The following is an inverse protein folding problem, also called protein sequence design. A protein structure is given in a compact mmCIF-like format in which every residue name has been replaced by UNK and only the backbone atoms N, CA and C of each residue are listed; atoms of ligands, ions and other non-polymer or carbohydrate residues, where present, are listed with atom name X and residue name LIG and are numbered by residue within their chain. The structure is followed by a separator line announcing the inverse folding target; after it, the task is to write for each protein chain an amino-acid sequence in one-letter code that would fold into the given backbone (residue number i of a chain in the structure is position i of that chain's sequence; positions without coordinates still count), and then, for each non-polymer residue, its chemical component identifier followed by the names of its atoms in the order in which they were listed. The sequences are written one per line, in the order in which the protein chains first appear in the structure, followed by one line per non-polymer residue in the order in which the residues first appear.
data_IF_790569163561
#
_entry.id   IF_790569163561
#
_cell.length_a   1.000
_cell.length_b   1.000
_cell.length_c   1.000
_cell.angle_alpha   90.00
_cell.angle_beta   90.00
_cell.angle_gamma   90.00
#
_symmetry.space_group_name_H-M   'P 1'
#
loop_
_entity.id
_entity.type
_entity.pdbx_description
1 polymer ?
#
# COMPACT_ATOMS: atom_id res chain seq x y z
N UNK A 1 5.12 3.14 13.93
CA UNK A 1 4.05 3.30 12.85
C UNK A 1 4.79 3.87 11.54
N UNK A 2 4.35 3.75 10.66
CA UNK A 2 4.72 4.04 8.95
C UNK A 2 3.87 4.11 7.76
N UNK A 3 4.03 5.01 7.23
CA UNK A 3 2.70 5.62 6.48
C UNK A 3 3.21 5.59 5.22
N UNK A 4 2.24 5.23 4.40
CA UNK A 4 2.34 5.04 2.77
C UNK A 4 0.80 6.22 2.48
N UNK A 5 1.07 6.48 0.64
CA UNK A 5 -0.19 7.32 0.45
C UNK A 5 -0.15 6.45 -1.20
N UNK A 6 -1.09 6.47 -1.73
CA UNK A 6 -1.30 6.27 -3.39
C UNK A 6 -2.40 7.36 -3.82
N UNK A 7 -1.88 8.60 -4.18
CA UNK A 7 -2.94 9.39 -4.77
C UNK A 7 -3.22 9.21 -6.32
N UNK A 8 -4.38 9.27 -6.64
CA UNK A 8 -5.57 9.31 -7.69
C UNK A 8 -5.73 7.94 -7.62
N UNK A 9 -5.69 7.11 -6.35
CA UNK A 9 -6.38 5.30 -6.57
C UNK A 9 -7.55 5.27 -6.97
N UNK A 10 -8.10 5.93 -8.18
CA UNK A 10 -9.63 5.73 -8.53
C UNK A 10 -10.02 4.04 -9.01
N UNK A 11 -9.23 3.63 -8.88
CA UNK A 11 -9.97 2.51 -9.80
C UNK A 11 -10.32 2.26 -11.25
N UNK A 12 -10.24 3.05 -11.93
CA UNK A 12 -10.96 3.41 -13.12
C UNK A 12 -10.31 2.96 -14.83
N UNK A 13 -8.60 2.27 -14.07
CA UNK A 13 -7.88 1.56 -14.97
C UNK A 13 -8.21 0.37 -15.07
N UNK A 14 -8.14 0.10 -16.41
CA UNK A 14 -8.28 -1.71 -16.21
C UNK A 14 -7.11 -2.34 -16.63
N UNK A 15 -6.08 -2.99 -15.84
CA UNK A 15 -6.35 -3.06 -14.35
C UNK A 15 -6.21 -1.65 -13.86
N UNK A 16 -6.45 -1.16 -12.28
CA UNK A 16 -5.95 -0.31 -11.71
C UNK A 16 -4.95 -0.54 -11.56
N UNK A 17 -4.20 1.12 -11.44
CA UNK A 17 -2.51 0.73 -11.01
C UNK A 17 -2.52 1.57 -9.72
N UNK A 18 -1.72 1.94 -9.18
CA UNK A 18 -1.25 2.37 -7.75
C UNK A 18 0.36 2.79 -7.91
N UNK A 19 0.38 4.31 -7.73
CA UNK A 19 1.32 5.13 -7.74
C UNK A 19 1.96 4.93 -6.01
N UNK A 20 2.95 4.42 -5.26
CA UNK A 20 3.53 5.28 -4.52
C UNK A 20 3.46 6.61 -4.05
N UNK A 21 3.06 7.77 -3.69
CA UNK A 21 2.77 8.83 -2.82
C UNK A 21 4.21 8.79 -2.25
N UNK A 22 3.58 9.07 -0.70
CA UNK A 22 4.50 9.21 0.24
C UNK A 22 4.60 7.51 0.68
N UNK A 23 5.67 7.75 1.14
CA UNK A 23 6.49 6.66 1.64
C UNK A 23 7.42 6.93 2.86
N UNK A 24 7.17 6.38 3.89
CA UNK A 24 7.49 6.31 5.06
C UNK A 24 9.15 5.67 5.06
N UNK A 25 9.81 6.95 6.15
CA UNK A 25 10.83 6.10 6.15
C UNK A 25 11.61 5.13 6.21
N UNK A 26 10.96 4.23 7.26
CA UNK A 26 11.08 3.05 7.90
C UNK A 26 10.73 1.66 6.90
N UNK A 27 9.89 1.91 6.33
CA UNK A 27 9.48 1.25 5.08
C UNK A 27 10.67 1.29 4.04
N UNK A 28 10.61 2.65 3.47
CA UNK A 28 12.14 3.06 2.48
C UNK A 28 13.21 1.82 2.68
N UNK A 29 13.87 1.80 4.62
CA UNK A 29 14.60 1.63 4.99
C UNK A 29 14.70 -0.09 5.04
N UNK A 30 13.63 -0.77 5.30
CA UNK A 30 13.66 -2.41 5.52
C UNK A 30 13.04 -2.45 3.79
N UNK A 31 12.79 -1.95 2.85
CA UNK A 31 12.27 -2.17 1.48
C UNK A 31 14.04 -2.48 0.77
N UNK A 32 14.72 -1.24 1.33
CA UNK A 32 16.44 -1.19 0.39
C UNK A 32 16.16 -0.27 -0.15
N UNK A 33 15.22 0.50 -0.86
CA UNK A 33 15.31 1.28 -1.90
C UNK A 33 13.99 2.38 -1.56
N UNK A 34 14.29 3.78 -2.74
CA UNK A 34 13.32 4.31 -2.96
C UNK A 34 12.55 4.52 -4.07
N UNK A 35 11.32 4.59 -3.71
CA UNK A 35 9.99 3.66 -4.32
C UNK A 35 9.09 4.86 -4.59
N UNK A 36 9.32 6.12 -3.98
CA UNK A 36 7.99 7.16 -4.34
C UNK A 36 8.16 7.67 -5.68
N UNK A 37 6.99 8.05 -5.91
CA UNK A 37 6.66 8.28 -7.71
C UNK A 37 6.61 6.76 -8.34
N UNK A 38 6.53 5.68 -8.16
CA UNK A 38 6.29 4.96 -9.17
C UNK A 38 5.35 3.58 -8.59
N UNK A 39 4.81 2.90 -9.63
CA UNK A 39 3.68 1.98 -9.85
C UNK A 39 3.54 0.80 -9.01
N UNK A 40 3.04 0.29 -8.24
CA UNK A 40 3.14 -0.95 -7.51
C UNK A 40 3.79 -2.23 -8.29
N UNK A 41 3.29 -2.00 -9.73
CA UNK A 41 3.42 -2.49 -11.29
C UNK A 41 4.76 -2.67 -11.44
N UNK A 42 5.90 -1.59 -10.76
CA UNK A 42 6.81 -0.74 -11.47
C UNK A 42 8.21 -1.93 -10.69
N UNK A 43 8.24 -2.37 -9.25
CA UNK A 43 8.63 -2.54 -8.34
C UNK A 43 8.78 -3.84 -7.69
N UNK A 44 9.81 -4.50 -7.07
CA UNK A 44 9.50 -6.04 -6.89
C UNK A 44 8.99 -5.54 -5.16
N UNK A 45 7.38 -6.36 -5.30
CA UNK A 45 6.73 -6.86 -4.27
C UNK A 45 7.46 -7.77 -3.54
N UNK A 46 8.31 -7.15 -2.38
CA UNK A 46 9.05 -8.21 -1.42
C UNK A 46 8.72 -7.26 -0.02
N UNK A 47 8.65 -8.03 0.63
CA UNK A 47 8.43 -7.17 2.32
C UNK A 47 9.41 -5.91 2.72
N UNK A 48 8.75 -4.76 3.00
CA UNK A 48 7.53 -5.32 3.88
C UNK A 48 6.11 -4.52 2.73
N UNK A 49 6.49 -4.43 1.52
CA UNK A 49 5.06 -4.31 0.82
C UNK A 49 4.68 -5.40 -0.21
N UNK A 50 4.75 -6.89 -0.02
CA UNK A 50 4.34 -7.87 -0.71
C UNK A 50 3.00 -7.64 -0.07
N UNK A 51 2.50 -8.63 -1.70
CA UNK A 51 0.88 -8.49 -1.82
C UNK A 51 0.16 -7.41 -1.73
N UNK A 52 1.46 -6.29 -1.81
CA UNK A 52 0.65 -4.36 -1.72
C UNK A 52 -1.04 -4.39 -2.65
N UNK A 53 0.05 -4.63 -4.04
CA UNK A 53 -1.00 -4.73 -5.25
C UNK A 53 -2.33 -5.08 -4.93
N UNK A 54 -2.25 -6.51 -4.57
CA UNK A 54 -3.76 -7.37 -4.31
C UNK A 54 -4.41 -6.80 -2.83
N UNK A 55 -3.77 -6.15 -2.21
CA UNK A 55 -4.14 -5.13 -0.74
C UNK A 55 -5.17 -3.45 -1.21
N UNK A 56 -4.36 -2.93 -2.55
CA UNK A 56 -4.89 -1.97 -2.64
C UNK A 56 -6.23 -2.30 -3.29
N UNK A 57 -5.67 -2.95 -4.67
CA UNK A 57 -7.37 -3.24 -5.37
C UNK A 57 -8.55 -3.81 -4.29
N UNK A 58 -8.18 -4.69 -3.31
CA UNK A 58 -9.23 -5.71 -2.48
C UNK A 58 -9.72 -3.84 -1.76
N UNK A 59 -9.25 -2.82 -1.21
CA UNK A 59 -9.61 -1.49 -0.70
C UNK A 59 -10.88 -0.86 -1.77
N UNK A 60 -9.88 -0.86 -2.95
CA UNK A 60 -11.01 0.36 -3.94
C UNK A 60 -12.20 -0.73 -4.33
N UNK A 61 -12.17 -2.03 -4.62
CA UNK A 61 -13.78 -2.87 -4.47
C UNK A 61 -13.94 -2.82 -3.87
N UNK A 62 -13.60 -3.24 -2.39
CA UNK A 62 -14.77 -3.39 -1.14
C UNK A 62 -15.07 -1.95 -0.41
N UNK A 63 -14.82 -0.95 -1.01
CA UNK A 63 -14.80 0.11 -0.66
C UNK A 63 -14.80 0.29 0.59
N UNK A 64 -13.77 -0.09 1.42
CA UNK A 64 -13.19 -0.27 2.65
C UNK A 64 -11.97 -0.31 3.23
N UNK A 65 -11.54 -0.26 4.89
CA UNK A 65 -10.48 -0.66 4.76
C UNK A 65 -10.09 -2.43 4.89
N UNK A 66 -8.70 -2.51 4.39
CA UNK A 66 -8.16 -3.87 4.64
C UNK A 66 -7.21 -3.48 5.39
N UNK A 67 -7.02 -5.01 5.53
CA UNK A 67 -5.75 -5.07 7.00
C UNK A 67 -5.10 -6.88 6.16
N UNK A 68 -3.79 -6.43 6.44
CA UNK A 68 -2.73 -7.51 5.93
C UNK A 68 -1.72 -7.66 7.10
N UNK A 69 -1.73 -9.16 7.43
CA UNK A 69 -0.68 -9.69 8.31
C UNK A 69 0.33 -10.16 7.82
N UNK A 70 1.87 -9.93 7.86
CA UNK A 70 2.68 -11.06 7.28
C UNK A 70 3.23 -11.07 9.41
N UNK A 71 3.50 -12.22 9.55
CA UNK A 71 4.54 -13.01 10.20
C UNK A 71 4.95 -14.42 10.48
N UNK A 72 6.09 -14.78 9.42
CA UNK A 72 6.51 -15.87 9.12
C UNK A 72 6.96 -16.34 10.49
N UNK A 73 7.73 -17.60 10.66
CA UNK A 73 8.06 -17.75 11.84
C UNK A 73 9.64 -17.05 12.23
N UNK A 74 10.23 -16.70 10.75
CA UNK A 74 11.68 -16.18 10.76
C UNK A 74 11.19 -14.67 10.08
N UNK A 75 12.44 -13.70 10.47
CA UNK A 75 12.05 -12.61 9.44
C UNK A 75 11.36 -11.31 10.36
N UNK A 76 11.41 -10.41 9.10
CA UNK A 76 10.66 -9.39 9.76
C UNK A 76 9.03 -9.74 9.98
N UNK A 77 8.35 -9.58 10.91
CA UNK A 77 7.06 -9.68 11.02
C UNK A 77 6.13 -7.73 10.77
N UNK A 78 5.34 -7.62 9.99
CA UNK A 78 4.65 -6.26 10.27
C UNK A 78 2.92 -6.18 10.07
N UNK A 79 2.17 -5.48 10.16
CA UNK A 79 1.45 -5.12 9.76
C UNK A 79 0.45 -4.41 9.33
N UNK A 80 -0.30 -4.29 7.97
CA UNK A 80 -0.21 -3.11 7.12
C UNK A 80 -2.07 -2.72 6.93
N UNK A 81 -2.49 -1.67 7.34
CA UNK A 81 -4.07 -1.34 7.36
C UNK A 81 -3.82 -0.17 5.98
N UNK A 82 -5.19 -0.53 5.02
CA UNK A 82 -5.25 0.59 3.78
C UNK A 82 -6.91 1.25 3.83
N UNK A 83 -6.23 1.84 3.86
CA UNK A 83 -8.02 2.85 4.29
C UNK A 83 -7.91 3.85 2.79
N UNK A 84 -9.52 3.76 2.09
CA UNK A 84 -10.06 4.63 1.25
C UNK A 84 -9.77 6.37 1.73
N UNK A 85 -9.68 6.94 0.82
CA UNK A 85 -10.16 8.45 1.11
C UNK A 85 -11.53 8.60 0.21
N UNK A 86 -12.12 9.08 0.17
CA UNK A 86 -13.45 9.91 -0.47
C UNK A 86 -13.10 11.11 -1.04
N UNK A 87 -13.70 11.66 -2.15
CA UNK A 87 -13.97 12.79 -2.76
C UNK A 87 -14.67 12.63 -3.77
N UNK A 88 -15.92 13.75 -3.59
CA UNK A 88 -16.78 14.00 -5.10
C UNK A 88 -17.32 12.48 -5.27
N UNK A 89 -18.09 11.59 -3.68
CA UNK A 89 -18.34 10.81 -4.17
C UNK A 89 -17.54 9.39 -5.16
N UNK A 90 -16.20 8.92 -4.40
CA UNK A 90 -15.37 7.91 -5.33
C UNK A 90 -14.42 7.95 -4.65
N UNK A 91 -13.16 7.22 -4.56
CA UNK A 91 -11.96 7.07 -3.57
C UNK A 91 -11.37 7.99 -4.46
N UNK A 92 -10.56 8.92 -3.84
CA UNK A 92 -9.55 9.48 -4.51
C UNK A 92 -8.29 9.08 -4.37
N UNK A 93 -7.64 8.38 -3.31
CA UNK A 93 -6.88 8.30 -2.43
C UNK A 93 -6.80 7.11 -1.55
N UNK A 94 -5.80 6.51 -1.27
CA UNK A 94 -5.39 5.51 -0.30
C UNK A 94 -4.49 5.75 0.59
N UNK A 95 -4.51 5.60 1.63
CA UNK A 95 -4.12 5.42 2.67
C UNK A 95 -3.52 3.98 3.44
N UNK A 96 -2.15 3.74 3.81
CA UNK A 96 -1.58 2.78 4.37
C UNK A 96 -1.10 3.41 5.38
N UNK A 97 -0.52 2.18 6.47
CA UNK A 97 -0.41 2.11 7.44
C UNK A 97 0.01 0.81 8.29
N UNK A 98 1.95 1.06 8.52
CA UNK A 98 2.32 -0.41 8.74
C UNK A 98 2.81 -0.21 9.86
N UNK A 99 3.04 -1.30 10.19
CA UNK A 99 3.36 -1.57 12.35
C UNK A 99 4.20 -2.75 12.08
N UNK A 100 5.61 -2.45 12.37
CA UNK A 100 6.17 -3.68 12.73
C UNK A 100 6.44 -4.46 14.24
N UNK A 101 6.84 -5.16 14.15
CA UNK A 101 7.17 -5.80 15.62
C UNK A 101 8.37 -6.39 15.92
#
# INVERSE_FOLDING_TARGET
MDTLSFPKARGRADPPRFRFGLVGDDITRRYGAAITGKFTDEVDLHPPIDQLTEQCLATVERRAPTYFRHAPADGIKYSRLVLPLWGNGRIEMLIGAACFY
#
